data_IF_134936330753
#
_entry.id   IF_134936330753
#
_cell.length_a   1.000
_cell.length_b   1.000
_cell.length_c   1.000
_cell.angle_alpha   90.00
_cell.angle_beta   90.00
_cell.angle_gamma   90.00
#
_symmetry.space_group_name_H-M   'P 1'
#
loop_
_entity.id
_entity.type
_entity.pdbx_description
1 polymer ?
#
# COMPACT_ATOMS: atom_id res chain seq x y z
N UNK A 1 24.88 -64.06 -6.65
CA UNK A 1 24.75 -62.02 -6.87
C UNK A 1 23.89 -61.81 -5.77
N UNK A 2 24.36 -61.55 -5.10
CA UNK A 2 23.46 -60.54 -3.41
C UNK A 2 23.31 -59.23 -3.66
N UNK A 3 22.35 -58.84 -3.92
CA UNK A 3 22.05 -57.11 -3.98
C UNK A 3 21.53 -57.02 -2.14
N UNK A 4 22.39 -56.11 -2.24
CA UNK A 4 22.82 -54.95 -0.99
C UNK A 4 21.67 -53.86 -1.27
N UNK A 5 20.71 -54.07 -0.34
CA UNK A 5 19.72 -53.14 0.17
C UNK A 5 19.98 -51.63 1.19
N UNK A 6 20.94 -50.63 0.55
CA UNK A 6 21.20 -49.76 1.27
C UNK A 6 19.03 -49.44 1.80
N UNK A 7 18.97 -49.38 2.88
CA UNK A 7 18.17 -48.48 3.95
C UNK A 7 18.53 -46.84 4.46
N UNK A 8 18.50 -46.46 3.67
CA UNK A 8 18.48 -44.66 4.55
C UNK A 8 17.56 -44.66 5.27
N UNK A 9 17.84 -44.65 6.54
CA UNK A 9 16.52 -44.08 7.31
C UNK A 9 16.86 -42.61 7.18
N UNK A 10 15.89 -41.63 6.61
CA UNK A 10 15.90 -40.47 6.78
C UNK A 10 14.79 -39.81 7.68
N UNK A 11 16.04 -39.71 8.93
CA UNK A 11 15.36 -38.86 10.22
C UNK A 11 14.92 -37.57 9.75
N UNK A 12 13.15 -37.39 9.50
CA UNK A 12 12.93 -36.21 9.43
C UNK A 12 12.72 -35.74 11.06
N UNK A 13 13.12 -34.76 11.18
CA UNK A 13 13.78 -33.75 12.25
C UNK A 13 12.32 -32.49 11.88
N UNK A 14 11.40 -32.92 12.87
CA UNK A 14 10.08 -32.24 13.18
C UNK A 14 10.38 -30.89 13.67
N UNK A 15 11.08 -29.62 12.76
CA UNK A 15 11.14 -28.61 13.99
C UNK A 15 9.99 -28.22 14.08
N UNK A 16 9.49 -28.06 14.76
CA UNK A 16 8.07 -27.75 15.34
C UNK A 16 7.81 -25.81 15.18
N UNK A 17 7.48 -25.81 13.89
CA UNK A 17 6.83 -25.08 13.17
C UNK A 17 5.71 -24.11 14.47
N UNK A 18 6.34 -23.05 15.27
CA UNK A 18 5.08 -22.61 16.09
C UNK A 18 4.04 -22.13 15.48
N UNK A 19 2.98 -23.41 14.92
CA UNK A 19 1.86 -23.00 14.46
C UNK A 19 1.29 -21.78 14.45
N UNK A 20 0.89 -21.00 13.21
CA UNK A 20 0.15 -19.74 13.11
C UNK A 20 -0.89 -20.71 13.24
N UNK A 21 -2.29 -19.93 14.21
CA UNK A 21 -3.34 -20.39 14.48
C UNK A 21 -4.39 -19.75 13.50
N UNK A 22 -4.44 -18.48 13.30
CA UNK A 22 -4.64 -17.79 12.54
C UNK A 22 -3.67 -16.90 11.72
N UNK A 23 -3.60 -16.83 10.07
CA UNK A 23 -2.84 -15.43 9.26
C UNK A 23 -3.56 -14.27 10.12
N UNK A 24 -2.71 -13.35 9.67
CA UNK A 24 -3.31 -11.60 9.59
C UNK A 24 -3.90 -11.41 8.60
N UNK A 25 -5.25 -11.17 8.56
CA UNK A 25 -6.01 -11.27 7.15
C UNK A 25 -6.07 -9.94 7.04
N UNK A 26 -5.92 -8.92 6.03
CA UNK A 26 -6.04 -7.44 5.60
C UNK A 26 -7.58 -7.67 5.11
N UNK A 27 -8.79 -6.53 5.62
CA UNK A 27 -10.07 -6.67 5.25
C UNK A 27 -10.07 -5.27 4.68
N UNK A 28 -10.76 -5.53 3.59
CA UNK A 28 -11.54 -4.07 3.35
C UNK A 28 -12.54 -3.47 4.23
N UNK A 29 -12.56 -2.09 4.21
CA UNK A 29 -13.58 -1.62 5.08
C UNK A 29 -13.88 -0.03 4.44
N UNK A 30 -15.48 -0.16 3.89
CA UNK A 30 -15.61 0.73 3.24
C UNK A 30 -15.59 1.94 3.85
N UNK A 31 -15.34 3.18 2.91
CA UNK A 31 -15.12 4.55 3.06
C UNK A 31 -15.13 5.65 2.06
N UNK A 32 -15.70 6.76 2.67
CA UNK A 32 -15.67 7.76 1.92
C UNK A 32 -14.07 8.01 1.31
N UNK A 33 -14.32 9.00 -0.07
CA UNK A 33 -13.13 9.85 -0.77
C UNK A 33 -13.55 10.94 -1.53
N UNK A 34 -12.63 11.87 -1.57
CA UNK A 34 -12.87 13.18 -2.44
C UNK A 34 -12.12 12.45 -3.56
N UNK A 35 -12.33 13.42 -4.88
CA UNK A 35 -11.07 14.19 -5.99
C UNK A 35 -11.13 15.37 -6.20
N UNK A 36 -10.07 16.02 -6.22
CA UNK A 36 -9.82 17.30 -6.86
C UNK A 36 -9.16 17.16 -7.96
N UNK A 37 -8.99 17.60 -9.23
CA UNK A 37 -8.15 17.01 -10.40
C UNK A 37 -8.36 19.10 -11.30
N UNK A 38 -8.12 19.17 -12.13
CA UNK A 38 -7.67 20.07 -13.02
C UNK A 38 -6.74 19.02 -14.16
N UNK A 39 -6.60 20.16 -15.27
CA UNK A 39 -6.29 19.63 -16.40
C UNK A 39 -6.93 20.23 -17.52
N UNK A 40 -6.79 19.46 -18.94
CA UNK A 40 -7.64 19.63 -20.21
C UNK A 40 -8.65 19.04 -21.04
N UNK A 41 -9.58 19.85 -21.27
CA UNK A 41 -10.54 19.11 -22.36
C UNK A 41 -9.85 19.57 -23.39
N UNK A 42 -10.55 19.03 -24.56
CA UNK A 42 -10.58 18.79 -25.70
C UNK A 42 -12.17 18.61 -26.94
N UNK A 43 -12.49 19.60 -27.38
CA UNK A 43 -14.04 19.51 -27.96
C UNK A 43 -13.58 19.20 -29.34
N UNK A 44 -14.17 17.78 -29.68
CA UNK A 44 -14.35 16.77 -31.02
C UNK A 44 -14.68 18.08 -31.90
N UNK A 45 -14.32 18.49 -33.17
CA UNK A 45 -14.64 19.28 -34.15
C UNK A 45 -13.78 19.73 -35.25
N UNK A 46 -14.01 20.10 -36.25
CA UNK A 46 -13.21 20.21 -37.69
C UNK A 46 -11.90 21.21 -37.21
N UNK A 47 -11.95 22.15 -36.75
CA UNK A 47 -10.68 23.22 -36.63
C UNK A 47 -9.40 22.19 -35.89
N UNK A 48 -8.58 22.75 -35.82
CA UNK A 48 -7.00 21.95 -35.64
C UNK A 48 -6.72 21.42 -33.93
N UNK A 49 -6.31 20.36 -33.54
CA UNK A 49 -6.32 19.79 -32.53
C UNK A 49 -6.15 21.43 -31.38
N UNK A 50 -5.15 22.00 -31.80
CA UNK A 50 -4.73 22.40 -30.57
C UNK A 50 -5.03 23.43 -30.35
N UNK A 51 -6.33 24.17 -31.32
CA UNK A 51 -7.14 25.54 -31.30
C UNK A 51 -8.57 24.97 -30.27
N UNK A 52 -8.48 23.89 -30.48
CA UNK A 52 -9.81 22.88 -29.64
C UNK A 52 -9.42 22.61 -28.30
N UNK A 53 -8.29 22.96 -27.85
CA UNK A 53 -7.56 22.69 -26.42
C UNK A 53 -8.46 23.46 -25.69
N UNK A 54 -8.77 23.44 -24.01
CA UNK A 54 -9.39 24.30 -23.30
C UNK A 54 -8.71 23.36 -21.70
N UNK A 55 -9.02 24.09 -20.71
CA UNK A 55 -8.87 24.32 -19.12
C UNK A 55 -10.13 23.11 -18.94
N UNK A 56 -9.96 22.74 -18.13
CA UNK A 56 -11.15 21.42 -17.19
C UNK A 56 -10.84 21.62 -15.90
N UNK A 57 -11.91 21.57 -15.09
CA UNK A 57 -11.41 20.65 -13.92
C UNK A 57 -12.78 19.93 -13.24
N UNK A 58 -12.44 19.41 -12.44
CA UNK A 58 -13.75 18.33 -11.57
C UNK A 58 -12.94 18.34 -9.61
N UNK A 59 -14.43 18.01 -9.59
CA UNK A 59 -14.57 17.71 -7.88
C UNK A 59 -15.48 16.76 -8.24
N UNK A 60 -15.17 15.36 -7.25
CA UNK A 60 -15.75 14.29 -7.28
C UNK A 60 -15.95 14.10 -5.18
N UNK A 61 -16.89 13.46 -5.00
CA UNK A 61 -17.13 12.89 -3.73
C UNK A 61 -17.50 11.48 -4.16
N UNK A 62 -16.83 10.67 -3.26
CA UNK A 62 -17.64 9.08 -4.04
C UNK A 62 -17.44 8.26 -2.26
N UNK A 63 -18.77 6.91 -2.44
CA UNK A 63 -18.05 5.94 -1.66
C UNK A 63 -17.83 4.43 -1.83
N UNK A 64 -16.85 4.05 -1.59
CA UNK A 64 -16.52 2.76 -1.71
C UNK A 64 -16.96 1.59 -0.87
N UNK A 65 -18.09 1.15 -1.34
CA UNK A 65 -18.60 0.06 -1.13
C UNK A 65 -18.34 -1.01 -0.76
N UNK A 66 -17.70 -1.32 -2.23
CA UNK A 66 -16.85 -2.73 -1.94
C UNK A 66 -15.26 -2.63 -2.27
N UNK A 67 -14.30 -3.80 -2.31
CA UNK A 67 -12.91 -4.22 -2.60
C UNK A 67 -12.54 -3.49 -3.71
N UNK A 68 -13.53 -4.03 -5.42
CA UNK A 68 -13.62 -2.98 -6.56
C UNK A 68 -14.42 -2.11 -6.41
N UNK A 69 -15.70 -1.74 -6.49
CA UNK A 69 -16.37 -1.13 -6.39
C UNK A 69 -16.35 0.67 -5.16
N UNK A 70 -16.98 1.58 -6.55
CA UNK A 70 -17.22 2.86 -5.43
C UNK A 70 -18.38 3.76 -6.71
N UNK A 71 -19.26 3.89 -5.85
CA UNK A 71 -19.78 5.47 -6.80
C UNK A 71 -19.53 7.07 -6.76
N UNK A 72 -19.68 7.36 -7.09
CA UNK A 72 -18.96 8.73 -7.03
C UNK A 72 -20.19 9.84 -7.53
N UNK A 73 -20.26 11.08 -6.86
CA UNK A 73 -21.00 12.07 -7.57
C UNK A 73 -20.00 13.18 -7.49
N UNK A 74 -19.93 14.23 -8.35
CA UNK A 74 -18.94 15.35 -8.32
C UNK A 74 -19.75 16.53 -10.09
N UNK A 75 -18.63 17.49 -9.70
CA UNK A 75 -19.20 18.55 -10.63
C UNK A 75 -17.72 18.62 -11.27
N UNK A 76 -17.80 18.91 -13.15
CA UNK A 76 -16.43 18.96 -13.82
C UNK A 76 -17.23 20.52 -14.45
N UNK A 77 -15.86 21.09 -15.11
CA UNK A 77 -16.31 21.94 -16.22
C UNK A 77 -14.90 23.39 -16.34
N UNK A 78 -15.49 24.19 -16.95
CA UNK A 78 -14.65 25.31 -16.99
C UNK A 78 -14.93 25.76 -18.62
N UNK A 79 -14.47 25.39 -19.67
CA UNK A 79 -14.08 26.26 -20.82
C UNK A 79 -14.08 24.82 -21.97
N UNK A 80 -14.95 25.43 -23.08
CA UNK A 80 -14.84 24.17 -23.91
C UNK A 80 -15.10 24.99 -25.68
N UNK A 81 -14.59 24.44 -26.64
CA UNK A 81 -14.33 25.53 -27.79
C UNK A 81 -15.08 24.40 -29.03
N UNK A 82 -15.32 25.84 -29.59
CA UNK A 82 -15.47 25.43 -31.27
C UNK A 82 -14.91 26.36 -32.35
N UNK A 83 -15.04 25.48 -33.63
CA UNK A 83 -14.38 26.51 -34.80
C UNK A 83 -14.71 25.80 -36.01
N UNK A 84 -14.15 26.73 -36.89
CA UNK A 84 -13.99 25.98 -38.39
C UNK A 84 -12.67 25.79 -38.67
N UNK A 85 -12.37 25.22 -39.92
CA UNK A 85 -11.08 25.49 -40.74
C UNK A 85 -11.18 26.28 -41.87
N UNK A 86 -12.64 26.46 -42.47
CA UNK A 86 -12.39 27.73 -43.98
C UNK A 86 -13.88 28.26 -43.83
N UNK A 87 -14.03 29.67 -43.58
CA UNK A 87 -12.46 30.77 -42.74
C UNK A 87 -12.15 30.00 -41.59
N UNK A 88 -11.04 30.04 -41.06
CA UNK A 88 -10.34 29.60 -40.16
C UNK A 88 -11.43 30.56 -38.72
N UNK A 89 -11.60 30.16 -38.07
CA UNK A 89 -12.52 30.77 -37.31
C UNK A 89 -13.01 29.95 -35.81
N UNK A 90 -12.49 30.26 -34.13
CA UNK A 90 -12.62 29.56 -33.25
C UNK A 90 -13.50 30.50 -32.36
N UNK A 91 -14.08 29.82 -31.09
CA UNK A 91 -14.90 30.70 -30.30
C UNK A 91 -14.93 29.47 -28.97
N UNK A 92 -15.08 30.08 -28.15
CA UNK A 92 -15.00 29.38 -26.44
C UNK A 92 -16.62 29.73 -26.03
N UNK A 93 -16.84 28.84 -25.19
CA UNK A 93 -17.50 29.06 -23.88
C UNK A 93 -17.35 28.17 -22.91
N UNK A 94 -18.42 28.28 -21.55
CA UNK A 94 -18.26 28.06 -20.48
C UNK A 94 -18.98 26.76 -20.40
N UNK A 95 -19.34 26.07 -19.79
CA UNK A 95 -19.68 24.44 -19.45
C UNK A 95 -19.48 24.14 -17.99
N UNK A 96 -20.77 23.82 -17.35
CA UNK A 96 -20.91 23.46 -16.02
C UNK A 96 -21.43 21.69 -15.65
N UNK A 97 -20.88 20.87 -15.44
CA UNK A 97 -21.37 19.57 -15.83
C UNK A 97 -21.70 18.77 -14.26
N UNK A 98 -22.99 18.45 -14.04
CA UNK A 98 -22.83 17.17 -12.73
C UNK A 98 -22.91 15.86 -13.19
N UNK A 99 -22.40 15.03 -12.47
CA UNK A 99 -22.12 13.65 -12.50
C UNK A 99 -22.52 12.37 -11.38
N UNK A 100 -22.16 11.31 -12.30
CA UNK A 100 -22.28 10.40 -11.23
C UNK A 100 -21.69 9.15 -11.96
N UNK A 101 -21.26 7.99 -11.39
CA UNK A 101 -20.42 7.74 -11.99
C UNK A 101 -20.43 6.15 -11.07
N UNK A 102 -20.44 5.06 -11.82
CA UNK A 102 -19.99 3.80 -11.31
C UNK A 102 -18.65 4.01 -11.31
N UNK A 103 -17.74 3.31 -10.46
CA UNK A 103 -15.88 3.01 -11.20
C UNK A 103 -16.11 1.41 -10.52
N UNK A 104 -15.09 0.81 -11.35
CA UNK A 104 -14.38 -0.59 -11.05
C UNK A 104 -12.93 -0.73 -11.33
N UNK A 105 -12.43 -0.76 -10.27
CA UNK A 105 -10.88 -1.08 -9.52
C UNK A 105 -10.41 -2.06 -9.80
N UNK A 106 -9.68 -1.92 -11.75
CA UNK A 106 -9.42 -3.14 -12.23
C UNK A 106 -8.27 -4.21 -11.59
N UNK A 107 -7.42 -3.67 -11.08
CA UNK A 107 -6.20 -3.84 -10.04
C UNK A 107 -6.60 -4.65 -9.38
N UNK A 108 -7.85 -4.51 -8.43
CA UNK A 108 -8.09 -5.16 -7.00
C UNK A 108 -9.11 -6.05 -7.93
N UNK A 109 -9.62 -6.11 -9.12
CA UNK A 109 -10.83 -7.02 -9.99
C UNK A 109 -10.07 -8.22 -9.88
N UNK A 110 -8.69 -7.96 -10.55
CA UNK A 110 -7.63 -9.22 -11.03
C UNK A 110 -6.77 -9.35 -10.59
N UNK A 111 -6.50 -8.86 -9.35
CA UNK A 111 -5.05 -9.02 -8.73
C UNK A 111 -5.66 -9.05 -7.35
N UNK A 112 -6.95 -8.88 -6.73
CA UNK A 112 -7.15 -8.90 -5.34
C UNK A 112 -7.01 -7.36 -4.50
N UNK A 113 -8.09 -7.75 -3.31
CA UNK A 113 -7.42 -7.00 -3.10
C UNK A 113 -5.89 -6.75 -2.08
N UNK A 114 -5.55 -5.34 -2.35
CA UNK A 114 -4.38 -5.00 -1.59
C UNK A 114 -4.58 -3.50 -1.22
N UNK A 115 -4.18 -3.33 0.07
CA UNK A 115 -4.32 -1.54 0.07
C UNK A 115 -3.11 -1.24 0.64
N UNK A 116 -1.88 -1.80 0.14
CA UNK A 116 -0.78 -1.52 -0.16
C UNK A 116 -0.40 -1.20 -1.26
N UNK A 117 -1.34 -2.00 -2.51
CA UNK A 117 -0.63 -1.38 -3.60
C UNK A 117 0.03 -0.21 -3.98
N UNK A 118 0.70 0.58 -4.69
CA UNK A 118 1.73 1.71 -4.86
C UNK A 118 0.23 1.61 -6.72
N UNK A 119 -0.18 0.95 -7.26
CA UNK A 119 -0.82 1.67 -8.66
C UNK A 119 -1.91 0.28 -8.53
N UNK A 120 -3.34 1.54 -8.86
CA UNK A 120 -4.38 0.76 -8.91
C UNK A 120 -5.28 1.74 -9.84
N UNK A 121 -5.25 0.94 -11.23
CA UNK A 121 -6.01 1.27 -12.66
C UNK A 121 -7.67 0.91 -12.62
N UNK A 122 -8.23 1.77 -12.83
CA UNK A 122 -10.05 1.32 -13.03
C UNK A 122 -10.36 2.15 -14.28
N UNK A 123 -11.66 1.73 -14.46
CA UNK A 123 -12.52 2.15 -15.00
C UNK A 123 -13.78 2.77 -14.91
N UNK A 124 -14.71 3.94 -15.14
CA UNK A 124 -15.50 4.15 -14.79
C UNK A 124 -16.92 4.49 -15.97
N UNK A 125 -18.08 3.92 -15.91
CA UNK A 125 -19.47 4.32 -16.64
C UNK A 125 -20.60 5.71 -15.99
N UNK A 126 -20.69 6.26 -16.54
CA UNK A 126 -21.72 7.45 -15.80
C UNK A 126 -22.47 8.00 -16.94
N UNK A 127 -22.93 9.18 -16.18
CA UNK A 127 -23.91 9.97 -16.60
C UNK A 127 -23.65 11.24 -16.34
N UNK A 128 -24.14 12.60 -16.65
CA UNK A 128 -24.41 13.72 -16.30
C UNK A 128 -25.21 14.71 -16.82
N UNK A 129 -26.07 15.52 -16.12
CA UNK A 129 -26.30 16.93 -16.80
C UNK A 129 -25.47 18.09 -17.03
N UNK A 130 -25.18 18.65 -18.26
CA UNK A 130 -24.53 19.67 -18.93
C UNK A 130 -24.93 20.65 -19.08
N UNK A 131 -24.61 21.94 -18.10
CA UNK A 131 -24.73 23.11 -18.59
C UNK A 131 -23.85 24.13 -19.56
N UNK A 132 -23.86 24.28 -20.46
CA UNK A 132 -23.54 25.48 -21.45
C UNK A 132 -24.04 26.57 -21.32
N UNK A 133 -22.72 27.61 -20.92
CA UNK A 133 -23.12 28.99 -20.78
C UNK A 133 -22.20 30.09 -21.13
N UNK A 134 -22.26 31.58 -21.25
CA UNK A 134 -21.12 32.52 -21.78
C UNK A 134 -20.78 31.50 -23.08
N UNK A 135 -21.77 31.61 -24.34
CA UNK A 135 -21.37 31.55 -25.87
C UNK A 135 -21.57 32.97 -26.21
N UNK A 136 -21.18 34.13 -25.60
CA UNK A 136 -20.88 35.47 -26.65
C UNK A 136 -19.94 35.57 -27.66
N UNK A 137 -19.14 34.57 -27.68
CA UNK A 137 -18.23 34.94 -28.80
C UNK A 137 -18.74 33.88 -30.55
N UNK A 138 -19.76 32.76 -29.78
CA UNK A 138 -20.35 32.01 -30.66
C UNK A 138 -21.53 32.88 -31.37
N UNK A 139 -22.10 33.87 -30.63
CA UNK A 139 -23.05 34.68 -30.67
C UNK A 139 -22.61 35.82 -31.67
N UNK A 140 -21.19 36.58 -31.69
CA UNK A 140 -20.90 37.53 -32.05
C UNK A 140 -19.89 37.46 -33.34
N UNK A 141 -20.24 36.08 -33.84
CA UNK A 141 -19.48 35.82 -35.03
C UNK A 141 -20.19 36.33 -36.79
N UNK A 142 -19.64 36.29 -37.80
CA UNK A 142 -20.38 36.41 -38.77
C UNK A 142 -20.93 35.32 -39.46
N UNK A 143 -22.03 35.11 -39.24
CA UNK A 143 -22.38 33.98 -40.03
C UNK A 143 -23.63 34.05 -41.49
N UNK A 144 -23.21 34.95 -42.17
CA UNK A 144 -23.42 35.28 -43.22
C UNK A 144 -22.76 34.19 -44.92
N UNK A 145 -21.75 33.67 -44.05
CA UNK A 145 -21.34 32.72 -45.24
C UNK A 145 -21.09 31.19 -44.77
N UNK A 146 -21.75 31.09 -43.46
CA UNK A 146 -22.18 30.03 -42.95
C UNK A 146 -23.32 29.82 -41.98
N UNK A 147 -24.38 29.10 -41.78
CA UNK A 147 -25.55 28.57 -40.56
C UNK A 147 -25.11 28.07 -39.49
N UNK A 148 -24.86 28.60 -38.03
CA UNK A 148 -25.21 27.77 -37.33
C UNK A 148 -26.24 27.57 -36.47
N UNK A 149 -26.68 26.30 -37.31
CA UNK A 149 -28.41 25.93 -36.79
C UNK A 149 -28.51 25.69 -35.45
N UNK A 150 -27.76 25.09 -34.53
CA UNK A 150 -28.02 25.27 -33.16
C UNK A 150 -27.02 26.06 -32.12
N UNK A 151 -26.68 27.15 -32.65
CA UNK A 151 -26.54 28.36 -32.01
C UNK A 151 -27.84 28.73 -30.55
N UNK A 152 -26.97 28.98 -29.45
CA UNK A 152 -27.98 29.11 -28.21
C UNK A 152 -27.26 30.16 -27.40
N UNK A 153 -28.08 31.22 -26.95
CA UNK A 153 -27.67 32.10 -26.32
C UNK A 153 -27.18 32.23 -24.48
N UNK A 154 -28.78 31.85 -24.07
CA UNK A 154 -28.67 32.11 -22.88
C UNK A 154 -28.74 31.13 -21.84
N UNK A 155 -27.82 29.91 -22.59
CA UNK A 155 -27.41 28.57 -21.76
C UNK A 155 -28.32 27.29 -22.32
N UNK A 156 -27.48 26.19 -22.10
CA UNK A 156 -28.50 25.04 -22.80
C UNK A 156 -28.19 24.11 -21.53
N UNK A 157 -29.35 23.51 -21.52
CA UNK A 157 -29.10 21.97 -20.51
C UNK A 157 -28.72 20.83 -21.91
N UNK A 158 -28.25 19.72 -21.66
CA UNK A 158 -27.78 18.79 -21.99
C UNK A 158 -27.37 17.84 -21.28
N UNK A 159 -28.04 16.34 -21.90
CA UNK A 159 -27.70 15.15 -21.18
C UNK A 159 -26.35 14.81 -21.25
N UNK A 160 -25.40 14.02 -20.80
CA UNK A 160 -23.71 13.74 -21.60
C UNK A 160 -24.35 12.26 -20.53
N UNK A 161 -23.99 11.28 -21.68
CA UNK A 161 -23.11 9.93 -21.41
C UNK A 161 -21.58 10.32 -20.99
N UNK A 162 -20.77 9.78 -20.19
CA UNK A 162 -19.78 9.82 -19.75
C UNK A 162 -19.01 8.26 -19.60
N UNK A 163 -17.69 7.58 -19.89
CA UNK A 163 -16.98 6.97 -19.89
C UNK A 163 -15.49 7.21 -19.42
N UNK A 164 -14.49 6.55 -18.97
CA UNK A 164 -13.20 7.20 -18.85
C UNK A 164 -12.78 6.00 -17.82
N UNK A 165 -11.05 6.01 -17.79
CA UNK A 165 -10.18 5.44 -17.54
C UNK A 165 -8.89 5.82 -16.56
N UNK A 166 -8.20 5.69 -15.20
CA UNK A 166 -7.45 6.00 -14.90
C UNK A 166 -6.74 5.19 -13.95
N UNK A 167 -6.00 6.20 -12.56
CA UNK A 167 -5.09 5.21 -11.82
C UNK A 167 -4.93 6.33 -10.97
N UNK A 168 -4.60 5.37 -9.33
CA UNK A 168 -4.39 6.20 -8.73
C UNK A 168 -2.85 5.53 -7.81
N UNK A 169 -2.25 6.13 -7.88
CA UNK A 169 -0.48 6.11 -7.57
C UNK A 169 -0.61 6.69 -5.87
N UNK A 170 -0.07 5.93 -5.24
CA UNK A 170 -0.60 5.56 -3.53
C UNK A 170 0.33 6.67 -3.13
N UNK A 171 0.28 7.59 -2.53
CA UNK A 171 1.52 7.93 -1.53
C UNK A 171 1.34 7.94 -0.17
N UNK A 172 0.46 7.49 0.06
CA UNK A 172 -0.23 7.08 2.22
C UNK A 172 -1.07 6.25 1.98
N UNK A 173 -1.63 5.91 3.01
CA UNK A 173 -3.02 5.27 3.53
C UNK A 173 -4.49 6.02 2.86
N UNK A 174 -4.23 7.80 3.15
CA UNK A 174 -5.45 8.56 2.83
C UNK A 174 -5.33 8.97 1.21
N UNK A 175 -3.79 8.90 0.84
CA UNK A 175 -3.54 10.51 -0.36
C UNK A 175 -2.91 9.30 -1.43
N UNK A 176 -3.41 9.79 -2.65
CA UNK A 176 -2.68 9.17 -3.87
C UNK A 176 -2.89 10.30 -4.66
N UNK A 177 -2.12 10.28 -5.95
CA UNK A 177 -2.48 11.21 -7.05
C UNK A 177 -3.33 10.37 -7.78
N UNK A 178 -4.28 11.06 -8.72
CA UNK A 178 -4.91 10.67 -9.52
C UNK A 178 -4.86 11.35 -10.78
N UNK A 179 -4.61 10.36 -11.93
CA UNK A 179 -4.67 10.18 -13.61
C UNK A 179 -5.89 9.86 -13.94
N UNK A 180 -6.93 10.92 -14.27
CA UNK A 180 -8.06 10.30 -15.42
C UNK A 180 -7.98 10.67 -16.64
N UNK A 181 -8.35 10.18 -17.68
CA UNK A 181 -8.85 10.44 -19.23
C UNK A 181 -10.30 10.06 -19.05
N UNK A 182 -11.32 10.77 -19.75
CA UNK A 182 -12.50 10.61 -19.95
C UNK A 182 -13.16 11.02 -21.09
N UNK A 183 -14.44 10.40 -21.58
CA UNK A 183 -15.49 11.16 -22.53
C UNK A 183 -16.26 11.06 -22.41
N UNK A 184 -17.05 12.38 -22.92
CA UNK A 184 -18.50 13.11 -22.47
C UNK A 184 -19.09 12.96 -23.51
N UNK A 185 -20.20 12.09 -24.44
CA UNK A 185 -21.23 12.14 -25.40
C UNK A 185 -22.04 12.86 -25.03
N UNK A 186 -22.02 13.88 -25.69
CA UNK A 186 -23.24 15.10 -25.48
C UNK A 186 -24.34 15.36 -27.17
N UNK A 187 -24.95 15.79 -26.90
CA UNK A 187 -26.03 16.21 -27.92
C UNK A 187 -25.12 17.05 -28.64
N UNK A 188 -25.58 16.88 -30.52
CA UNK A 188 -25.28 18.47 -31.18
C UNK A 188 -25.74 18.77 -31.20
N UNK A 189 -25.71 19.56 -29.70
CA UNK A 189 -26.60 20.88 -30.29
C UNK A 189 -25.11 21.92 -29.09
N UNK A 190 -24.11 20.48 -28.31
CA UNK A 190 -23.09 21.24 -27.37
C UNK A 190 -22.44 22.40 -27.83
N UNK A 191 -21.76 22.33 -29.23
CA UNK A 191 -20.91 23.26 -29.98
C UNK A 191 -21.55 24.19 -30.82
N UNK A 192 -23.01 24.06 -30.65
CA UNK A 192 -23.54 25.29 -31.83
C UNK A 192 -23.80 25.05 -32.84
N UNK A 193 -23.28 23.77 -33.05
CA UNK A 193 -23.33 23.52 -34.72
C UNK A 193 -23.60 22.47 -35.13
N UNK A 194 -24.17 22.07 -36.36
CA UNK A 194 -25.06 21.17 -36.34
C UNK A 194 -24.29 19.92 -37.47
N UNK A 195 -23.58 19.02 -37.18
CA UNK A 195 -22.65 17.54 -37.47
C UNK A 195 -23.85 16.44 -37.90
N UNK A 196 -24.76 16.03 -37.46
CA UNK A 196 -25.66 15.05 -37.20
C UNK A 196 -25.26 13.78 -36.77
N UNK A 197 -24.63 14.29 -35.48
CA UNK A 197 -23.73 13.20 -34.46
C UNK A 197 -23.90 13.91 -33.42
N UNK A 198 -23.62 13.06 -32.38
CA UNK A 198 -22.88 13.12 -31.33
C UNK A 198 -22.29 14.01 -30.63
N UNK A 199 -21.75 15.18 -30.34
CA UNK A 199 -20.66 16.03 -29.32
C UNK A 199 -19.78 15.07 -28.50
N UNK A 200 -18.51 15.24 -28.96
CA UNK A 200 -17.63 14.24 -27.97
C UNK A 200 -16.95 15.39 -27.17
N UNK A 201 -16.39 15.13 -25.99
CA UNK A 201 -15.76 16.06 -25.43
C UNK A 201 -14.79 14.91 -24.76
N UNK A 202 -13.17 14.86 -24.71
CA UNK A 202 -12.01 14.29 -24.22
C UNK A 202 -11.62 15.32 -22.80
N UNK A 203 -11.26 14.95 -22.17
CA UNK A 203 -10.80 15.21 -20.94
C UNK A 203 -9.35 14.17 -20.36
N UNK A 204 -9.01 14.99 -20.10
CA UNK A 204 -7.17 14.64 -19.53
C UNK A 204 -6.76 15.28 -18.20
N UNK A 205 -7.19 14.69 -17.03
CA UNK A 205 -7.38 15.02 -15.93
C UNK A 205 -6.07 14.61 -14.56
N UNK A 206 -5.56 15.50 -13.67
CA UNK A 206 -4.87 15.22 -12.78
C UNK A 206 -5.14 15.68 -11.65
N UNK A 207 -4.79 15.16 -10.57
CA UNK A 207 -5.54 15.78 -9.05
C UNK A 207 -4.83 14.99 -7.84
N UNK A 208 -6.03 15.03 -6.83
CA UNK A 208 -5.21 14.46 -5.75
C UNK A 208 -6.77 12.98 -5.11
N UNK A 209 -6.55 12.22 -5.11
CA UNK A 209 -7.66 11.41 -4.32
C UNK A 209 -7.32 11.46 -2.84
N UNK A 210 -8.60 11.74 -2.16
CA UNK A 210 -8.12 11.98 -0.83
C UNK A 210 -9.31 10.75 0.03
N UNK A 211 -8.89 9.94 0.79
CA UNK A 211 -9.57 9.41 1.25
C UNK A 211 -10.10 9.18 3.03
N UNK A 212 -11.08 9.37 3.28
CA UNK A 212 -11.90 9.67 4.77
C UNK A 212 -11.71 8.53 5.76
N UNK A 213 -10.35 8.22 6.30
CA UNK A 213 -10.09 7.02 7.08
C UNK A 213 -9.47 6.26 6.48
N UNK A 214 -8.89 4.83 7.18
CA UNK A 214 -8.38 4.16 6.96
C UNK A 214 -9.72 2.78 5.84
N UNK A 215 -9.52 2.46 4.68
CA UNK A 215 -9.90 1.49 3.70
C UNK A 215 -9.95 -0.02 4.27
N UNK A 216 -9.13 -0.44 5.33
CA UNK A 216 -8.74 -1.83 5.37
C UNK A 216 -8.48 -1.68 7.07
N UNK A 217 -9.04 -2.89 7.62
CA UNK A 217 -8.48 -3.45 8.85
C UNK A 217 -7.23 -4.28 8.57
N UNK A 218 -6.16 -4.76 9.43
CA UNK A 218 -5.03 -5.48 9.85
C UNK A 218 -5.68 -5.98 11.08
N UNK A 219 -5.60 -7.36 10.72
CA UNK A 219 -5.41 -8.29 12.03
C UNK A 219 -4.25 -8.99 12.60
N UNK A 220 -3.80 -8.63 13.62
CA UNK A 220 -2.38 -9.43 13.44
C UNK A 220 -2.13 -11.12 13.65
N UNK A 221 -1.93 -11.53 12.98
CA UNK A 221 -1.53 -12.97 13.33
C UNK A 221 -1.71 -13.30 15.38
N UNK A 222 -2.39 -14.38 15.06
CA UNK A 222 -2.56 -15.45 16.59
C UNK A 222 -1.50 -16.93 16.49
N UNK A 223 -0.74 -16.53 17.19
CA UNK A 223 -0.03 -17.79 17.31
C UNK A 223 -0.85 -18.46 18.24
N UNK A 224 -0.40 -20.05 18.02
CA UNK A 224 -0.98 -21.16 19.37
C UNK A 224 0.27 -20.29 20.28
N UNK A 225 -0.26 -20.12 21.63
CA UNK A 225 -0.20 -20.26 22.92
C UNK A 225 0.02 -21.75 22.71
N UNK A 226 1.67 -22.36 23.28
CA UNK A 226 1.82 -23.87 23.69
C UNK A 226 1.57 -24.40 24.68
N UNK A 227 0.31 -25.08 24.41
CA UNK A 227 -0.15 -25.97 25.85
C UNK A 227 0.62 -26.54 26.34
N UNK A 228 0.58 -26.28 27.70
CA UNK A 228 1.95 -26.70 28.72
C UNK A 228 1.57 -28.26 28.21
N UNK A 229 2.53 -29.05 27.98
CA UNK A 229 2.49 -30.47 27.22
C UNK A 229 2.54 -31.13 28.98
N UNK A 230 1.33 -31.43 29.76
CA UNK A 230 0.93 -32.25 30.32
C UNK A 230 1.82 -33.82 30.38
N UNK A 231 2.87 -34.07 30.89
CA UNK A 231 3.04 -35.51 31.07
C UNK A 231 2.77 -35.81 32.09
N UNK A 232 1.93 -36.71 31.17
CA UNK A 232 1.00 -37.78 32.15
C UNK A 232 2.46 -38.52 32.45
N UNK A 233 1.96 -38.09 33.84
CA UNK A 233 2.66 -39.13 34.87
C UNK A 233 2.40 -40.68 35.03
N UNK A 234 3.38 -41.30 34.16
CA UNK A 234 3.02 -42.85 34.16
C UNK A 234 2.82 -43.42 35.63
N UNK A 235 2.21 -43.96 35.36
CA UNK A 235 1.78 -45.14 36.53
C UNK A 235 2.31 -45.40 37.72
N UNK A 236 2.11 -45.43 38.94
CA UNK A 236 3.19 -45.84 40.09
C UNK A 236 3.52 -47.62 39.60
N UNK A 237 4.63 -47.52 39.33
CA UNK A 237 5.77 -49.41 39.67
C UNK A 237 6.19 -49.30 40.62
N UNK A 238 5.88 -49.96 41.66
CA UNK A 238 6.44 -50.54 43.12
C UNK A 238 7.85 -49.95 43.21
N UNK A 239 8.30 -49.48 44.66
CA UNK A 239 9.22 -48.73 44.89
C UNK A 239 10.01 -49.74 45.19
N UNK A 240 11.41 -49.71 44.06
CA UNK A 240 13.05 -49.85 44.43
C UNK A 240 13.82 -48.64 45.16
N UNK A 241 14.12 -48.12 46.14
CA UNK A 241 14.49 -46.99 46.97
C UNK A 241 15.71 -46.67 46.15
N UNK A 242 15.69 -45.61 45.30
CA UNK A 242 17.12 -45.05 45.13
C UNK A 242 17.08 -43.09 45.57
N UNK A 243 18.51 -42.56 45.41
CA UNK A 243 18.59 -41.51 45.89
C UNK A 243 17.56 -40.42 45.59
N UNK A 244 17.66 -39.21 46.16
CA UNK A 244 16.64 -38.25 46.38
C UNK A 244 17.39 -37.27 44.87
N UNK A 245 16.45 -37.02 43.87
CA UNK A 245 16.79 -36.46 42.45
C UNK A 245 17.07 -34.68 43.47
N UNK A 246 18.09 -34.23 42.71
CA UNK A 246 18.50 -32.78 43.00
C UNK A 246 16.88 -31.94 42.74
N UNK A 247 16.55 -30.72 43.49
CA UNK A 247 15.72 -30.13 42.68
C UNK A 247 16.19 -29.30 41.53
N UNK A 248 15.23 -29.58 39.97
CA UNK A 248 15.45 -28.75 38.74
C UNK A 248 15.01 -27.14 39.36
N UNK A 249 16.38 -26.24 39.65
CA UNK A 249 15.79 -24.93 39.22
C UNK A 249 15.40 -24.69 37.98
N UNK A 250 13.91 -24.31 37.98
CA UNK A 250 13.03 -23.54 37.18
C UNK A 250 14.05 -22.13 36.78
N UNK A 251 15.06 -22.35 35.39
CA UNK A 251 15.63 -21.14 35.01
C UNK A 251 15.24 -20.09 34.64
N UNK A 252 14.81 -18.99 35.20
CA UNK A 252 13.84 -17.66 33.98
C UNK A 252 14.44 -17.60 32.93
N UNK A 253 14.26 -17.52 31.54
CA UNK A 253 14.77 -16.81 30.50
C UNK A 253 15.41 -15.30 30.58
N UNK A 254 16.53 -14.96 30.28
CA UNK A 254 17.18 -13.86 30.35
C UNK A 254 16.89 -13.09 28.87
N UNK A 255 16.31 -12.07 28.84
CA UNK A 255 16.18 -11.62 27.75
C UNK A 255 17.35 -9.72 28.07
N UNK A 256 18.37 -9.66 27.07
CA UNK A 256 18.95 -8.15 26.84
C UNK A 256 19.08 -7.71 25.33
N UNK A 257 18.83 -6.59 25.48
CA UNK A 257 18.67 -5.35 24.19
C UNK A 257 19.60 -4.85 24.12
N UNK A 258 20.45 -4.83 23.00
CA UNK A 258 22.03 -4.26 23.08
C UNK A 258 21.40 -3.17 22.15
N UNK A 259 21.80 -1.61 22.14
CA UNK A 259 21.43 -1.00 21.58
C UNK A 259 22.81 0.03 21.14
N UNK A 260 22.18 0.40 19.53
CA UNK A 260 23.90 0.83 18.45
C UNK A 260 23.28 2.43 18.29
N UNK A 261 24.19 2.79 18.02
CA UNK A 261 23.72 3.95 17.25
C UNK A 261 23.50 4.02 16.01
N UNK A 262 23.09 5.33 15.44
CA UNK A 262 22.93 5.30 13.98
C UNK A 262 24.10 4.89 12.83
N UNK A 263 23.70 4.44 12.12
CA UNK A 263 25.15 3.81 11.05
C UNK A 263 26.41 3.27 11.43
N UNK A 264 25.83 2.20 13.09
CA UNK A 264 27.08 1.60 13.71
C UNK A 264 26.72 0.46 14.09
N UNK A 265 27.52 -0.18 14.06
CA UNK A 265 27.14 -1.61 14.91
C UNK A 265 28.54 -1.68 15.88
N UNK A 266 29.11 -0.91 16.18
CA UNK A 266 30.08 -0.88 17.12
C UNK A 266 29.04 -0.82 18.68
N UNK A 267 29.69 -1.53 19.53
CA UNK A 267 28.74 -2.25 20.71
C UNK A 267 29.60 -0.58 21.52
N UNK A 268 28.52 0.37 22.21
CA UNK A 268 28.31 1.18 22.81
C UNK A 268 29.19 0.73 24.74
N UNK A 269 30.12 1.62 25.32
CA UNK A 269 30.60 1.57 26.60
C UNK A 269 29.15 1.49 27.97
N UNK A 270 28.15 2.23 27.64
CA UNK A 270 26.80 1.79 28.40
C UNK A 270 26.14 0.64 28.09
N UNK A 271 26.55 -0.23 27.06
CA UNK A 271 26.03 -1.39 26.77
C UNK A 271 26.37 -2.61 26.86
N UNK A 272 27.97 -2.33 27.84
CA UNK A 272 28.60 -3.73 27.61
C UNK A 272 28.16 -4.33 29.17
N UNK A 273 27.61 -3.42 30.15
CA UNK A 273 26.94 -3.97 31.70
C UNK A 273 26.38 -5.22 30.99
N UNK A 274 25.48 -5.43 30.22
CA UNK A 274 24.56 -5.96 29.35
C UNK A 274 25.13 -7.18 28.95
N UNK A 275 26.24 -7.49 27.94
CA UNK A 275 26.67 -8.56 27.67
C UNK A 275 27.30 -9.19 28.84
N UNK A 276 27.99 -8.40 29.71
CA UNK A 276 28.62 -8.98 31.39
C UNK A 276 27.41 -9.74 31.94
N UNK A 277 25.81 -9.39 31.83
CA UNK A 277 24.88 -10.28 32.52
C UNK A 277 24.62 -11.30 32.05
N UNK A 278 24.64 -11.09 30.56
CA UNK A 278 24.46 -12.32 29.68
C UNK A 278 25.47 -13.65 29.94
N UNK A 279 27.00 -13.04 30.41
CA UNK A 279 27.95 -13.91 30.17
C UNK A 279 28.04 -14.87 31.56
N UNK A 280 27.53 -13.54 32.49
CA UNK A 280 27.21 -14.45 34.31
C UNK A 280 26.21 -14.80 33.80
N UNK A 281 24.91 -15.08 33.39
CA UNK A 281 24.17 -15.98 33.24
C UNK A 281 24.37 -17.35 32.66
N UNK A 282 25.13 -17.14 31.44
CA UNK A 282 25.53 -18.39 30.92
C UNK A 282 26.73 -18.87 31.37
N UNK A 283 27.57 -18.34 31.99
CA UNK A 283 28.29 -19.56 32.91
C UNK A 283 27.69 -20.25 34.04
N UNK A 284 26.47 -19.25 34.89
CA UNK A 284 25.73 -20.00 35.84
C UNK A 284 25.05 -20.78 35.53
N UNK A 285 24.84 -21.03 34.13
CA UNK A 285 23.45 -22.29 33.59
C UNK A 285 24.30 -22.57 32.15
N UNK A 286 25.15 -23.64 32.47
CA UNK A 286 25.82 -24.48 31.24
C UNK A 286 25.24 -25.15 29.82
N UNK A 287 23.72 -25.29 30.11
CA UNK A 287 23.17 -25.97 29.66
C UNK A 287 22.34 -24.80 28.02
N UNK A 288 22.54 -23.84 28.83
CA UNK A 288 21.85 -22.72 28.13
C UNK A 288 22.54 -22.17 26.94
N UNK A 289 21.78 -21.94 25.81
CA UNK A 289 22.01 -21.33 24.55
C UNK A 289 21.58 -19.98 24.56
N UNK A 290 22.18 -19.02 23.93
CA UNK A 290 21.73 -17.86 23.46
C UNK A 290 21.33 -17.72 21.73
N UNK A 291 20.39 -17.02 21.41
CA UNK A 291 19.88 -16.58 20.36
C UNK A 291 20.40 -14.76 20.30
N UNK A 292 20.92 -14.31 19.56
CA UNK A 292 21.71 -12.95 19.50
C UNK A 292 20.41 -12.66 17.99
N UNK A 293 19.76 -11.93 17.86
CA UNK A 293 19.02 -11.21 16.56
C UNK A 293 19.20 -9.86 16.39
N UNK A 294 20.00 -9.38 15.37
CA UNK A 294 20.19 -8.09 14.79
C UNK A 294 18.96 -7.48 14.06
N UNK A 295 18.79 -6.19 14.18
CA UNK A 295 17.65 -5.50 13.84
C UNK A 295 18.15 -4.01 13.34
N UNK A 296 17.54 -3.42 12.35
CA UNK A 296 18.15 -2.16 12.22
C UNK A 296 16.76 -1.30 11.76
N UNK A 297 16.73 0.03 11.42
CA UNK A 297 15.86 1.06 11.89
C UNK A 297 15.04 1.44 10.37
N UNK A 298 14.12 0.98 10.24
CA UNK A 298 13.51 0.92 8.86
C UNK A 298 13.62 2.76 7.93
N UNK A 299 13.72 3.79 9.02
CA UNK A 299 13.48 5.03 8.65
C UNK A 299 14.90 5.53 8.17
N UNK A 300 16.07 5.07 8.20
CA UNK A 300 16.85 4.82 7.72
C UNK A 300 17.78 4.07 6.82
N UNK A 301 18.74 4.27 5.48
CA UNK A 301 19.12 3.73 5.13
C UNK A 301 18.53 2.94 3.70
N UNK A 302 19.05 1.54 3.43
CA UNK A 302 17.85 0.91 2.78
C UNK A 302 17.72 -0.24 3.13
N UNK A 303 16.89 -1.56 2.16
CA UNK A 303 16.96 -2.57 3.05
C UNK A 303 18.22 -3.35 2.95
N UNK A 304 19.38 -3.34 2.06
CA UNK A 304 20.77 -4.26 1.46
C UNK A 304 21.63 -3.20 2.52
N UNK A 305 21.44 -2.11 3.37
CA UNK A 305 22.71 -1.59 3.96
C UNK A 305 21.42 -2.36 5.37
N UNK A 306 20.57 -2.21 5.57
CA UNK A 306 20.26 -2.39 6.56
C UNK A 306 20.04 -3.76 6.84
N UNK A 307 19.82 -4.80 6.29
CA UNK A 307 20.38 -5.60 6.31
C UNK A 307 21.48 -6.31 6.75
N UNK A 308 22.73 -6.21 6.16
CA UNK A 308 24.07 -5.82 6.61
C UNK A 308 24.35 -5.51 7.96
N UNK A 309 24.09 -4.31 8.28
CA UNK A 309 23.87 -3.44 9.52
C UNK A 309 23.49 -4.39 10.61
N UNK A 310 22.36 -4.99 10.03
CA UNK A 310 21.73 -5.65 11.38
C UNK A 310 22.94 -7.21 11.46
N UNK A 311 23.42 -7.48 10.31
CA UNK A 311 24.17 -8.94 10.52
C UNK A 311 25.38 -8.75 11.37
N UNK A 312 25.99 -7.23 11.12
CA UNK A 312 27.45 -6.62 11.97
C UNK A 312 26.75 -6.30 13.34
N UNK A 313 25.71 -6.26 13.59
CA UNK A 313 25.20 -5.75 15.18
C UNK A 313 25.16 -7.43 15.70
N UNK A 314 24.49 -7.85 15.27
CA UNK A 314 24.13 -9.31 15.93
C UNK A 314 25.48 -10.34 16.04
N UNK A 315 26.56 -10.06 14.71
CA UNK A 315 27.89 -10.35 14.82
C UNK A 315 29.02 -10.08 15.93
N UNK A 316 28.66 -8.75 16.31
CA UNK A 316 29.88 -7.93 17.08
C UNK A 316 29.32 -8.31 18.44
N UNK A 317 27.46 -8.49 19.05
CA UNK A 317 27.23 -8.91 20.16
C UNK A 317 28.04 -10.62 20.27
N UNK A 318 28.17 -11.38 19.10
CA UNK A 318 27.87 -12.71 19.55
C UNK A 318 29.69 -13.02 19.63
N UNK A 319 30.36 -11.93 18.75
CA UNK A 319 32.10 -12.23 19.38
C UNK A 319 32.20 -11.39 20.26
N UNK A 320 31.52 -10.32 21.15
CA UNK A 320 31.85 -10.08 22.28
C UNK A 320 31.56 -10.98 23.32
N UNK A 321 30.45 -11.77 22.98
CA UNK A 321 30.35 -13.24 24.51
C UNK A 321 31.40 -13.95 23.90
N UNK A 322 32.25 -14.56 22.88
CA UNK A 322 33.46 -15.61 22.40
C UNK A 322 34.29 -14.59 23.18
N UNK A 323 34.76 -13.80 22.77
CA UNK A 323 35.66 -13.16 23.79
C UNK A 323 35.63 -12.91 25.28
N UNK A 324 34.37 -13.23 25.80
CA UNK A 324 34.09 -13.50 27.31
C UNK A 324 33.78 -14.43 27.43
N UNK A 325 34.43 -15.76 26.92
CA UNK A 325 34.48 -17.29 26.96
C UNK A 325 33.43 -18.02 26.63
N UNK A 326 32.45 -17.58 26.06
CA UNK A 326 31.10 -18.58 25.76
C UNK A 326 31.60 -19.22 24.38
N UNK A 327 31.46 -20.48 24.28
CA UNK A 327 31.80 -21.34 23.59
C UNK A 327 30.58 -20.98 22.10
N UNK A 328 31.28 -21.70 20.67
CA UNK A 328 30.18 -20.73 19.20
C UNK A 328 29.12 -21.72 19.33
N UNK A 329 29.20 -23.07 20.16
CA UNK A 329 28.25 -23.69 19.74
C UNK A 329 26.66 -23.41 20.75
N UNK A 330 26.76 -22.86 21.60
CA UNK A 330 26.07 -22.06 22.80
C UNK A 330 25.76 -20.55 21.97
N UNK A 331 25.99 -20.27 21.27
CA UNK A 331 25.61 -18.81 20.55
C UNK A 331 25.12 -19.16 19.01
N UNK A 332 23.85 -18.93 18.90
CA UNK A 332 22.79 -18.79 17.78
C UNK A 332 23.34 -17.04 17.25
N UNK A 333 23.18 -16.89 15.61
CA UNK A 333 23.23 -15.50 15.03
C UNK A 333 22.28 -15.32 14.50
N UNK A 334 21.58 -14.52 13.95
CA UNK A 334 20.22 -14.46 13.34
C UNK A 334 20.19 -12.58 13.00
N UNK A 335 19.64 -12.24 11.66
CA UNK A 335 19.17 -10.90 11.64
C UNK A 335 18.31 -10.76 11.17
N UNK A 336 17.52 -9.52 10.57
CA UNK A 336 16.05 -9.38 10.35
C UNK A 336 16.35 -8.01 9.25
N UNK A 337 17.41 -7.37 9.56
CA UNK A 337 17.41 -5.87 8.86
C UNK A 337 16.38 -4.88 9.42
N UNK A 338 15.56 -4.42 8.15
CA UNK A 338 14.34 -3.74 8.68
C UNK A 338 13.37 -4.28 8.51
N UNK A 339 12.84 -5.73 7.85
CA UNK A 339 11.72 -6.59 7.68
C UNK A 339 10.85 -6.38 8.70
N UNK A 340 11.50 -6.39 10.00
CA UNK A 340 11.19 -6.86 11.44
C UNK A 340 11.49 -5.24 12.63
N UNK A 341 10.30 -4.95 12.59
CA UNK A 341 10.62 -3.65 14.07
C UNK A 341 10.38 -3.81 15.14
N UNK A 342 10.87 -4.63 15.93
CA UNK A 342 10.37 -5.24 17.17
C UNK A 342 10.02 -3.72 18.36
N UNK A 343 10.29 -2.70 18.22
CA UNK A 343 10.20 -1.74 18.82
C UNK A 343 9.45 -0.27 18.01
N UNK A 344 8.13 0.38 18.71
CA UNK A 344 7.70 1.46 17.91
C UNK A 344 8.33 2.44 17.51
N UNK A 345 8.87 3.24 18.39
CA UNK A 345 10.18 4.35 18.16
C UNK A 345 11.12 3.25 16.93
N UNK A 346 11.32 4.16 16.03
CA UNK A 346 12.48 3.98 14.82
C UNK A 346 13.89 3.71 15.65
N UNK A 347 13.92 4.76 16.50
CA UNK A 347 15.42 4.53 16.85
C UNK A 347 15.45 3.57 17.63
N UNK A 348 15.04 2.56 18.39
CA UNK A 348 14.75 1.75 19.04
C UNK A 348 15.25 0.53 18.38
N UNK A 349 14.94 0.46 16.93
CA UNK A 349 15.31 -0.90 16.71
C UNK A 349 16.65 -0.79 15.98
N UNK A 350 17.15 -0.20 16.31
CA UNK A 350 19.05 -0.26 16.48
C UNK A 350 19.37 -1.22 17.20
N UNK A 351 18.97 -2.47 17.20
CA UNK A 351 19.37 -3.21 18.49
C UNK A 351 19.72 -4.52 18.04
N UNK A 352 20.38 -5.45 18.82
CA UNK A 352 20.47 -6.44 18.95
C UNK A 352 19.61 -7.21 20.19
N UNK A 353 18.92 -8.19 19.64
CA UNK A 353 18.00 -8.74 21.34
C UNK A 353 18.32 -10.44 21.53
N UNK A 354 19.29 -10.34 23.00
CA UNK A 354 19.72 -11.53 22.93
C UNK A 354 18.52 -12.22 24.31
N UNK A 355 18.41 -13.44 23.97
CA UNK A 355 17.45 -14.73 24.62
C UNK A 355 18.20 -15.76 24.60
N UNK A 356 18.25 -16.01 25.87
CA UNK A 356 19.51 -16.90 26.61
C UNK A 356 18.45 -17.93 27.63
#
# INVERSE_FOLDING_TARGET
MSVFALLLSSTVIFAQEQGIKEEGKTEFKPHWFMQVQVGAAHTLGEAKFSDLISPAAAINVGYQFAPAWRARVGVSGWQAKGGWVSPQQDYQYKYLQGNIDIVSDLSTLFCGFNPKRVFNGYVFLGGGLNRGFDNDEANALDTRTYEMEYLWRDGKFLIAGRMGLGCNLRLNDRLSINIEGNANVLSDKFNSKKAGNADWQFNALIGLNIKFGKGYTETKPVYYEAEPVVVEQPKPVPVVEQPQPKKEVVVQPMKQDIFFALNSAKIQDDQKSKIDMLVEYLQNNPAAKVKVTGYADVNTGNPKINKSLSEKRAGNVADALKAKGITTDRIMVDSKGDTVQPYKAPEENRVSICIA
#
